data_IF_065238701586
#
_entry.id   IF_065238701586
#
_cell.length_a   1.000
_cell.length_b   1.000
_cell.length_c   1.000
_cell.angle_alpha   90.00
_cell.angle_beta   90.00
_cell.angle_gamma   90.00
#
_symmetry.space_group_name_H-M   'P 1'
#
loop_
_entity.id
_entity.type
_entity.pdbx_description
1 polymer ?
#
# COMPACT_ATOMS: atom_id res chain seq x y z
N UNK A 1 2.39 -13.35 -4.33
CA UNK A 1 1.32 -12.17 -3.98
C UNK A 1 1.91 -11.25 -5.28
N UNK A 2 1.06 -10.40 -5.62
CA UNK A 2 1.45 -8.82 -6.61
C UNK A 2 1.43 -8.00 -5.55
N UNK A 3 2.66 -7.07 -5.90
CA UNK A 3 2.49 -5.69 -5.17
C UNK A 3 3.19 -4.89 -5.90
N UNK A 4 2.60 -3.84 -6.76
CA UNK A 4 2.42 -2.48 -7.47
C UNK A 4 2.85 -1.72 -7.05
N UNK A 5 4.22 -1.07 -7.29
CA UNK A 5 4.77 0.25 -6.38
C UNK A 5 4.61 1.21 -8.26
N UNK A 6 3.93 2.22 -7.54
CA UNK A 6 4.05 3.34 -8.91
C UNK A 6 4.42 4.77 -8.23
N UNK A 7 5.05 5.43 -9.42
CA UNK A 7 4.82 6.81 -9.02
C UNK A 7 3.98 7.57 -9.76
N UNK A 8 4.13 8.78 -9.33
CA UNK A 8 3.00 9.80 -10.11
C UNK A 8 3.84 9.73 -11.52
N UNK A 9 4.47 9.71 -11.55
CA UNK A 9 5.19 9.92 -13.56
C UNK A 9 4.76 8.43 -14.17
N UNK A 10 4.84 7.41 -13.45
CA UNK A 10 4.90 6.28 -13.71
C UNK A 10 3.29 6.29 -14.44
N UNK A 11 2.31 6.77 -13.86
CA UNK A 11 0.82 6.55 -13.93
C UNK A 11 0.95 7.62 -15.61
N UNK A 12 1.18 8.72 -15.71
CA UNK A 12 1.08 9.22 -17.00
C UNK A 12 1.68 8.35 -17.96
N UNK A 13 2.89 7.76 -17.84
CA UNK A 13 3.41 6.68 -18.81
C UNK A 13 2.92 5.48 -19.40
N UNK A 14 2.09 4.88 -18.43
CA UNK A 14 1.00 3.86 -18.53
C UNK A 14 -0.65 4.34 -18.67
N UNK A 15 -1.10 5.10 -19.42
CA UNK A 15 -2.32 5.41 -19.51
C UNK A 15 -3.24 4.42 -19.60
N UNK A 16 -3.06 3.47 -20.38
CA UNK A 16 -4.17 2.96 -20.31
C UNK A 16 -4.12 1.51 -19.79
N UNK A 17 -3.50 0.95 -19.52
CA UNK A 17 -3.28 -0.05 -17.99
C UNK A 17 -3.92 0.95 -16.77
N UNK A 18 -3.13 1.85 -16.43
CA UNK A 18 -3.19 2.07 -14.84
C UNK A 18 -4.88 3.12 -14.85
N UNK A 19 -5.31 3.67 -16.17
CA UNK A 19 -6.47 3.94 -16.44
C UNK A 19 -7.89 3.01 -16.45
N UNK A 20 -7.74 2.04 -16.85
CA UNK A 20 -8.61 0.65 -16.36
C UNK A 20 -8.27 0.57 -15.34
N UNK A 21 -7.20 0.30 -14.32
CA UNK A 21 -7.44 0.13 -13.14
C UNK A 21 -8.14 0.91 -12.20
N UNK A 22 -7.34 2.51 -12.15
CA UNK A 22 -8.11 3.40 -11.38
C UNK A 22 -9.34 4.51 -12.17
N UNK A 23 -10.00 3.80 -13.25
CA UNK A 23 -11.34 4.35 -13.35
C UNK A 23 -12.29 3.43 -14.15
N UNK A 24 -11.57 2.55 -14.82
CA UNK A 24 -12.86 1.88 -14.98
C UNK A 24 -12.94 0.24 -13.96
N UNK A 25 -12.04 -0.15 -12.98
CA UNK A 25 -12.07 -0.83 -12.54
C UNK A 25 -12.31 -1.00 -11.17
N UNK A 26 -12.41 0.56 -11.05
CA UNK A 26 -13.11 1.25 -9.81
C UNK A 26 -12.08 1.19 -8.76
N UNK A 27 -10.81 1.18 -9.08
CA UNK A 27 -9.53 1.04 -8.24
C UNK A 27 -8.92 2.56 -7.78
N UNK A 28 -9.46 3.31 -9.14
CA UNK A 28 -9.12 4.52 -8.77
C UNK A 28 -10.13 5.33 -7.87
N UNK A 29 -11.36 4.61 -7.59
CA UNK A 29 -12.76 5.20 -6.83
C UNK A 29 -12.64 4.44 -5.92
N UNK A 30 -11.70 3.95 -4.90
CA UNK A 30 -11.28 2.73 -4.44
C UNK A 30 -11.32 4.25 -2.91
N UNK A 31 -12.03 4.61 -2.14
CA UNK A 31 -12.68 5.55 -1.47
C UNK A 31 -12.90 5.03 -0.22
N UNK A 32 -13.32 3.56 0.30
CA UNK A 32 -13.59 3.64 1.32
C UNK A 32 -12.48 2.75 1.89
N UNK A 33 -12.45 3.53 3.17
CA UNK A 33 -11.23 2.99 4.43
C UNK A 33 -10.81 1.53 4.48
N UNK A 34 -10.00 0.95 5.06
CA UNK A 34 -10.36 -0.63 5.24
C UNK A 34 -10.37 -0.54 6.68
N UNK A 35 -11.47 -1.57 7.28
CA UNK A 35 -12.23 -1.49 8.55
C UNK A 35 -11.06 -2.62 9.46
N UNK A 36 -10.00 -3.00 9.37
CA UNK A 36 -9.35 -3.93 9.92
C UNK A 36 -8.47 -4.85 8.92
N UNK A 37 -7.52 -5.89 9.23
CA UNK A 37 -6.88 -6.33 8.17
C UNK A 37 -7.17 -7.81 7.59
N UNK A 38 -9.00 -7.99 7.01
CA UNK A 38 -9.18 -8.77 6.67
C UNK A 38 -10.54 -7.90 5.27
N UNK A 39 -9.66 -7.75 4.04
CA UNK A 39 -9.85 -7.20 3.44
C UNK A 39 -10.67 -7.94 2.28
N UNK A 40 -12.37 -7.86 1.99
CA UNK A 40 -13.45 -8.27 1.78
C UNK A 40 -13.67 -7.83 0.32
N UNK A 41 -13.36 -6.51 0.86
CA UNK A 41 -13.86 -5.17 -0.29
C UNK A 41 -12.76 -4.28 -0.40
N UNK A 42 -12.60 -4.28 -1.66
CA UNK A 42 -11.33 -3.01 -2.46
C UNK A 42 -11.56 -1.73 -1.39
N UNK A 43 -10.18 -1.50 -0.44
CA UNK A 43 -10.60 -0.57 0.39
C UNK A 43 -8.93 0.51 0.28
N UNK A 44 -8.75 1.43 0.76
CA UNK A 44 -7.83 2.34 0.95
C UNK A 44 -7.67 2.33 2.50
N UNK A 45 -6.26 1.70 2.53
CA UNK A 45 -5.79 1.76 4.30
C UNK A 45 -5.15 3.07 4.23
N UNK A 46 -4.75 3.38 5.60
CA UNK A 46 -4.06 4.16 5.75
C UNK A 46 -2.58 4.01 6.88
N UNK A 47 -1.49 4.91 6.65
CA UNK A 47 -0.29 4.62 6.85
C UNK A 47 -0.14 3.72 8.00
N UNK A 48 0.59 3.01 8.16
CA UNK A 48 0.87 1.90 8.52
C UNK A 48 2.68 2.04 9.82
N UNK A 49 2.19 2.49 11.13
CA UNK A 49 3.32 2.77 11.70
C UNK A 49 3.79 1.54 12.87
N UNK A 50 4.76 0.57 12.73
CA UNK A 50 4.60 -0.82 13.33
C UNK A 50 5.91 -0.95 14.07
N UNK A 51 6.06 -1.42 15.49
CA UNK A 51 7.16 -1.62 16.32
C UNK A 51 6.66 -3.04 17.17
N UNK A 52 7.68 -3.85 16.97
CA UNK A 52 7.15 -5.17 17.85
C UNK A 52 5.96 -6.00 18.21
N UNK A 53 5.30 -5.43 16.59
CA UNK A 53 3.95 -6.13 16.64
C UNK A 53 4.04 -6.82 15.29
N UNK A 54 3.13 -7.72 15.07
CA UNK A 54 2.47 -8.62 13.20
C UNK A 54 1.52 -7.99 13.13
N UNK A 55 1.35 -7.67 11.83
CA UNK A 55 0.78 -7.13 11.01
C UNK A 55 0.09 -7.94 9.67
N UNK A 56 -0.98 -8.94 10.00
CA UNK A 56 -1.19 -9.68 8.72
C UNK A 56 -1.93 -9.07 7.53
N UNK A 57 -2.01 -8.66 6.78
CA UNK A 57 -3.24 -8.53 5.80
C UNK A 57 -4.27 -9.39 4.59
N UNK A 58 -4.79 -9.94 5.10
CA UNK A 58 -5.49 -11.11 4.53
C UNK A 58 -6.59 -10.31 3.05
N UNK A 59 -6.18 -10.41 1.94
CA UNK A 59 -6.71 -9.70 1.19
C UNK A 59 -7.63 -11.10 0.13
N UNK A 60 -9.17 -10.89 -0.17
CA UNK A 60 -9.95 -11.54 -0.44
C UNK A 60 -9.63 -11.98 -2.14
N UNK A 61 -10.10 -12.96 -2.98
CA UNK A 61 -9.86 -12.65 -4.15
C UNK A 61 -10.77 -11.64 -5.15
N UNK A 62 -9.43 -11.28 -6.20
CA UNK A 62 -10.30 -10.32 -6.80
C UNK A 62 -10.29 -8.67 -6.37
N UNK A 63 -9.77 -8.68 -5.17
CA UNK A 63 -9.62 -7.41 -4.22
C UNK A 63 -8.74 -7.02 -4.21
N UNK A 64 -8.31 -5.72 -3.91
CA UNK A 64 -7.42 -4.55 -3.70
C UNK A 64 -7.17 -4.01 -2.29
N UNK A 65 -6.09 -4.41 -2.01
CA UNK A 65 -6.00 -3.30 -0.47
C UNK A 65 -4.70 -2.48 -1.28
N UNK A 66 -5.09 -1.01 -1.16
CA UNK A 66 -4.28 -0.09 -2.01
C UNK A 66 -3.92 0.87 -0.96
N UNK A 67 -3.02 1.46 -0.77
CA UNK A 67 -1.58 2.50 0.18
C UNK A 67 -1.42 3.47 -1.17
N UNK A 68 -2.03 5.02 -1.17
CA UNK A 68 -1.93 5.46 -1.97
C UNK A 68 -2.13 6.78 -1.63
N UNK A 69 -1.44 7.73 -2.13
CA UNK A 69 -1.50 9.53 -1.86
C UNK A 69 -1.07 9.93 -0.73
N UNK A 70 -0.23 8.87 -0.26
CA UNK A 70 0.37 9.53 1.37
C UNK A 70 1.69 10.33 1.39
N UNK A 71 1.39 11.52 2.07
CA UNK A 71 2.78 12.17 2.49
C UNK A 71 3.51 11.97 3.43
N UNK A 72 4.23 12.14 3.93
CA UNK A 72 4.90 12.14 5.78
C UNK A 72 5.93 12.50 5.56
N UNK A 73 5.86 13.52 7.18
CA UNK A 73 7.70 13.64 7.35
C UNK A 73 8.32 12.79 7.98
N UNK A 74 8.30 11.47 7.79
CA UNK A 74 8.89 10.83 8.58
C UNK A 74 9.45 9.15 7.18
N UNK A 75 10.04 8.35 7.86
CA UNK A 75 10.45 7.25 7.29
C UNK A 75 9.34 6.57 6.88
N UNK A 76 8.97 5.95 5.47
CA UNK A 76 7.63 5.03 5.39
C UNK A 76 6.72 6.29 5.01
N UNK A 77 6.33 6.29 3.66
CA UNK A 77 4.97 7.08 3.35
C UNK A 77 4.06 6.62 3.14
N UNK A 78 4.10 5.26 3.10
CA UNK A 78 2.99 3.97 3.48
C UNK A 78 2.97 3.33 4.95
N UNK A 79 4.09 2.92 5.07
CA UNK A 79 4.46 1.77 5.88
C UNK A 79 5.51 2.11 6.52
N UNK A 80 5.93 2.10 7.92
CA UNK A 80 7.27 2.48 8.76
C UNK A 80 7.46 1.13 9.42
N UNK A 81 8.17 -0.23 9.41
CA UNK A 81 8.66 -0.88 10.24
C UNK A 81 9.87 -0.57 11.14
N UNK A 82 9.75 -0.58 12.25
CA UNK A 82 10.44 -0.47 13.39
C UNK A 82 10.75 -1.99 14.16
N UNK A 83 11.75 -1.98 14.93
CA UNK A 83 12.56 -3.31 15.31
C UNK A 83 11.44 -3.96 16.15
N UNK A 84 11.43 -5.49 15.58
CA UNK A 84 10.55 -6.59 15.72
C UNK A 84 8.86 -6.49 15.04
N UNK A 85 8.78 -5.72 14.26
CA UNK A 85 7.41 -5.48 13.60
C UNK A 85 7.61 -6.58 11.84
N UNK A 86 6.25 -7.13 12.15
CA UNK A 86 6.53 -8.10 10.77
C UNK A 86 4.83 -7.26 10.35
N UNK A 87 5.27 -7.59 8.56
CA UNK A 87 4.16 -6.98 8.22
C UNK A 87 3.95 -8.07 6.76
N UNK A 88 2.85 -8.17 7.00
CA UNK A 88 2.40 -9.68 5.43
C UNK A 88 1.19 -9.25 5.08
N UNK A 89 0.96 -9.67 3.60
CA UNK A 89 0.19 -9.35 2.83
C UNK A 89 -0.31 -10.39 1.92
N UNK A 90 -0.97 -10.95 2.53
CA UNK A 90 -1.29 -12.20 2.01
C UNK A 90 -2.82 -12.41 1.12
N UNK A 91 -3.03 -13.21 0.32
CA UNK A 91 -3.99 -12.97 -0.82
C UNK A 91 -4.61 -14.59 -0.37
N UNK A 92 -5.85 -14.66 -0.55
CA UNK A 92 -6.49 -15.88 -0.15
C UNK A 92 -6.35 -16.76 -1.04
N UNK A 93 -5.64 -15.95 -2.47
CA UNK A 93 -5.05 -16.92 -3.66
C UNK A 93 -4.47 -15.83 -4.66
N UNK A 94 -4.29 -16.10 -5.94
CA UNK A 94 -3.47 -15.52 -6.64
C UNK A 94 -3.93 -14.36 -7.08
N UNK A 95 -5.25 -13.84 -6.93
CA UNK A 95 -5.73 -12.60 -7.39
C UNK A 95 -6.53 -11.42 -6.64
N UNK A 96 -6.16 -11.54 -5.13
CA UNK A 96 -6.00 -10.41 -4.04
C UNK A 96 -4.35 -9.85 -4.45
N UNK A 97 -4.84 -8.12 -4.61
CA UNK A 97 -3.99 -7.41 -5.08
C UNK A 97 -3.68 -6.31 -4.24
N UNK A 98 -2.20 -5.86 -3.74
CA UNK A 98 -2.13 -5.10 -3.19
C UNK A 98 -1.22 -3.56 -4.16
N UNK A 99 -1.54 -2.76 -4.11
CA UNK A 99 -0.82 -1.40 -5.11
C UNK A 99 -0.58 -0.23 -3.89
N UNK A 100 0.53 0.23 -4.07
CA UNK A 100 1.25 1.28 -3.43
C UNK A 100 1.68 2.59 -4.35
N UNK A 101 1.04 3.58 -4.83
CA UNK A 101 1.16 4.69 -5.46
C UNK A 101 0.87 5.85 -4.93
N UNK A 102 2.01 6.71 -5.03
CA UNK A 102 1.90 7.91 -5.21
C UNK A 102 2.55 8.42 -3.87
N UNK A 103 3.25 7.38 -2.96
CA UNK A 103 3.65 7.20 -1.80
C UNK A 103 4.71 8.42 -1.74
N UNK A 104 4.59 9.55 -0.82
CA UNK A 104 6.23 10.44 -0.93
C UNK A 104 6.57 10.86 0.62
N UNK A 105 7.90 10.71 0.82
CA UNK A 105 8.31 11.53 2.16
C UNK A 105 9.34 12.34 1.99
N UNK A 106 8.99 13.44 3.10
CA UNK A 106 9.25 14.63 2.68
C UNK A 106 10.30 14.87 4.19
N UNK A 107 11.55 16.13 4.20
CA UNK A 107 12.24 16.33 4.73
C UNK A 107 13.43 15.81 4.83
N UNK A 108 14.80 16.26 5.49
CA UNK A 108 16.48 15.42 5.74
C UNK A 108 15.78 14.21 6.23
N UNK A 109 16.80 13.08 6.16
CA UNK A 109 17.34 11.89 6.31
C UNK A 109 15.93 10.83 6.11
N UNK A 110 15.00 11.31 5.93
CA UNK A 110 13.61 10.28 5.75
C UNK A 110 13.80 9.45 4.06
N UNK A 111 13.52 8.02 4.22
CA UNK A 111 14.16 7.25 3.72
C UNK A 111 12.09 6.02 3.22
N UNK A 112 12.53 5.92 2.33
CA UNK A 112 11.16 4.64 1.83
C UNK A 112 10.16 5.54 1.56
N UNK A 113 9.59 5.96 0.00
CA UNK A 113 8.66 6.73 -0.04
C UNK A 113 7.58 5.55 -0.14
N UNK A 114 7.38 4.12 -0.05
CA UNK A 114 6.03 3.81 0.30
C UNK A 114 6.43 2.89 1.44
N UNK A 115 7.09 1.95 1.87
CA UNK A 115 7.69 1.08 2.57
C UNK A 115 9.30 1.42 3.26
N UNK A 116 9.74 1.42 4.18
CA UNK A 116 10.64 2.08 5.47
C UNK A 116 10.41 0.63 6.58
N UNK A 117 12.06 -0.41 6.07
CA UNK A 117 12.11 -1.24 7.18
C UNK A 117 13.12 -0.89 8.17
N UNK A 118 13.52 -0.64 9.25
CA UNK A 118 14.37 -0.48 9.81
C UNK A 118 15.23 -2.51 10.13
N UNK A 119 16.35 -1.84 10.67
CA UNK A 119 17.30 -2.99 10.56
C UNK A 119 16.12 -4.37 12.36
N UNK A 120 16.28 -5.41 12.10
CA UNK A 120 15.23 -6.01 12.89
C UNK A 120 13.85 -5.78 12.47
N UNK A 121 13.35 -5.57 11.62
CA UNK A 121 11.72 -5.24 11.00
C UNK A 121 11.80 -6.71 10.34
#
# INVERSE_FOLDING_TARGET
MRIIFLRKEYLSLLPSMIASLFSANGVAAVTDSCQGYDVKASCQASRQSLSGITQDWSIADGQWLVFSDMTNNASGGAVFLQQGAEFSLLPENETGMTLFANNTVTGEYNNGGAIFAKEGA
#
